data_IF_448466146598
#
_entry.id   IF_448466146598
#
_cell.length_a   1.000
_cell.length_b   1.000
_cell.length_c   1.000
_cell.angle_alpha   90.00
_cell.angle_beta   90.00
_cell.angle_gamma   90.00
#
_symmetry.space_group_name_H-M   'P 1'
#
loop_
_entity.id
_entity.type
_entity.pdbx_description
1 polymer ?
#
# COMPACT_ATOMS: atom_id res chain seq x y z
N UNK A 1 -1.65 0.31 29.78
CA UNK A 1 -0.44 1.28 29.76
C UNK A 1 -0.33 1.91 28.34
N UNK A 2 0.24 3.50 28.52
CA UNK A 2 0.31 4.08 26.84
C UNK A 2 0.83 2.96 26.29
N UNK A 3 0.28 2.45 25.40
CA UNK A 3 1.40 1.76 23.97
C UNK A 3 2.24 2.24 23.42
N UNK A 4 2.97 1.47 22.62
CA UNK A 4 3.92 2.59 21.38
C UNK A 4 3.18 2.40 20.43
N UNK A 5 3.01 4.06 19.92
CA UNK A 5 2.30 4.37 18.69
C UNK A 5 3.32 4.87 17.60
N UNK A 6 2.85 3.98 16.48
CA UNK A 6 3.89 4.61 15.37
C UNK A 6 3.43 5.65 14.06
N UNK A 7 3.60 6.21 13.53
CA UNK A 7 3.00 6.93 12.22
C UNK A 7 4.24 6.57 11.00
N UNK A 8 4.09 6.32 9.99
CA UNK A 8 4.73 5.40 9.13
C UNK A 8 4.24 6.12 7.94
N UNK A 9 5.00 6.54 7.04
CA UNK A 9 4.41 7.23 5.91
C UNK A 9 5.95 6.06 4.51
N UNK A 10 5.53 5.37 3.85
CA UNK A 10 5.86 5.09 3.05
C UNK A 10 6.16 5.63 1.67
N UNK A 11 6.94 6.03 1.20
CA UNK A 11 7.84 6.39 0.30
C UNK A 11 8.11 5.74 -0.99
N UNK A 12 8.61 6.51 -1.97
CA UNK A 12 9.08 5.40 -3.30
C UNK A 12 10.43 4.95 -2.82
N UNK A 13 11.39 6.04 -2.32
CA UNK A 13 13.13 5.40 -2.02
C UNK A 13 13.29 5.20 -0.15
N UNK A 14 12.30 6.20 0.39
CA UNK A 14 12.67 6.21 1.55
C UNK A 14 11.16 5.57 2.74
N UNK A 15 11.30 5.41 3.84
CA UNK A 15 10.34 4.75 5.04
C UNK A 15 10.45 6.35 6.24
N UNK A 16 9.89 7.37 5.86
CA UNK A 16 10.13 7.77 7.30
C UNK A 16 8.93 7.25 8.12
N UNK A 17 9.46 7.22 9.60
CA UNK A 17 8.54 6.86 10.64
C UNK A 17 8.72 7.82 11.81
N UNK A 18 7.90 7.80 12.67
CA UNK A 18 7.65 8.61 13.83
C UNK A 18 7.20 7.73 15.11
N UNK A 19 8.00 7.20 15.84
CA UNK A 19 7.46 6.48 16.97
C UNK A 19 7.48 7.18 18.23
N UNK A 20 6.34 7.13 19.12
CA UNK A 20 6.07 7.54 20.73
C UNK A 20 6.61 6.24 21.25
N UNK A 21 6.98 6.86 21.87
CA UNK A 21 7.31 5.91 23.43
C UNK A 21 6.14 6.02 24.48
N UNK A 22 5.75 4.89 25.29
CA UNK A 22 5.13 5.06 26.62
C UNK A 22 5.15 6.08 26.99
N UNK A 23 6.41 6.82 27.32
CA UNK A 23 6.45 8.13 28.28
C UNK A 23 6.06 9.45 27.00
N UNK A 24 5.78 9.43 25.93
CA UNK A 24 5.14 10.45 25.26
C UNK A 24 6.68 10.91 24.56
N UNK A 25 7.66 10.62 24.77
CA UNK A 25 8.99 10.72 23.69
C UNK A 25 9.13 10.08 22.17
N UNK A 26 9.27 11.23 21.43
CA UNK A 26 9.71 11.20 19.89
C UNK A 26 10.51 10.66 19.20
N UNK A 27 10.26 9.52 18.71
CA UNK A 27 11.70 9.16 18.30
C UNK A 27 11.55 8.51 16.49
N UNK A 28 12.22 10.10 16.08
CA UNK A 28 12.20 9.97 14.46
C UNK A 28 13.40 8.99 13.78
N UNK A 29 13.16 7.84 12.58
CA UNK A 29 13.68 6.52 11.95
C UNK A 29 13.16 6.92 10.34
N UNK A 30 14.29 6.76 9.94
CA UNK A 30 14.36 6.92 8.47
C UNK A 30 14.92 5.57 7.84
N UNK A 31 13.85 4.61 7.33
CA UNK A 31 14.54 3.56 6.22
C UNK A 31 14.60 3.57 4.98
N UNK A 32 15.23 2.54 4.23
CA UNK A 32 14.50 2.74 2.31
C UNK A 32 13.76 1.16 2.47
N UNK A 33 12.97 2.44 1.25
CA UNK A 33 11.26 1.48 1.59
C UNK A 33 11.35 0.04 0.96
N UNK A 34 13.29 -0.25 0.31
CA UNK A 34 13.23 -1.54 0.09
C UNK A 34 13.64 -2.85 1.43
N UNK A 35 13.11 -1.92 2.85
CA UNK A 35 13.58 -3.16 3.87
C UNK A 35 15.09 -3.58 4.11
N UNK A 36 15.64 -3.26 3.02
CA UNK A 36 17.43 -2.74 3.17
C UNK A 36 18.28 -2.20 3.74
N UNK A 37 19.20 -2.77 4.38
CA UNK A 37 20.19 -1.20 5.11
C UNK A 37 21.15 -1.57 4.37
N UNK A 38 21.81 -0.91 3.40
CA UNK A 38 23.02 -0.78 2.77
C UNK A 38 24.12 0.14 3.63
N UNK A 39 25.18 -0.57 3.42
CA UNK A 39 26.86 0.23 3.93
C UNK A 39 27.43 -0.72 3.12
N UNK A 40 28.84 -0.07 3.60
CA UNK A 40 30.07 -0.30 2.95
C UNK A 40 31.48 -0.94 4.09
N UNK A 41 31.93 -2.13 3.90
CA UNK A 41 32.95 -2.05 4.58
C UNK A 41 34.03 -1.13 5.04
N UNK A 42 34.58 -0.89 5.89
CA UNK A 42 35.38 -0.04 6.11
C UNK A 42 36.52 -0.92 6.04
N UNK A 43 36.87 -1.75 7.04
CA UNK A 43 37.60 -2.77 7.17
C UNK A 43 37.29 -4.34 6.92
N UNK A 44 37.86 -5.08 6.64
CA UNK A 44 37.88 -6.71 6.68
C UNK A 44 38.65 -7.31 7.21
N UNK A 45 38.38 -8.16 9.01
CA UNK A 45 39.07 -8.45 9.55
C UNK A 45 39.49 -10.12 9.57
N UNK A 46 40.38 -10.70 9.24
CA UNK A 46 40.61 -11.61 9.20
C UNK A 46 39.36 -12.76 8.28
N UNK A 47 39.27 -13.44 8.88
CA UNK A 47 38.36 -14.02 7.05
C UNK A 47 36.70 -14.27 7.53
N UNK A 48 36.38 -13.61 8.63
CA UNK A 48 34.77 -13.67 8.60
C UNK A 48 34.53 -12.03 8.88
N UNK A 49 34.86 -11.08 9.33
CA UNK A 49 34.75 -9.96 9.96
C UNK A 49 34.99 -8.51 9.44
N UNK A 50 33.60 -8.05 9.25
CA UNK A 50 33.81 -6.89 8.94
C UNK A 50 32.99 -5.74 9.66
N UNK A 51 33.85 -4.66 9.69
CA UNK A 51 33.99 -3.28 10.38
C UNK A 51 32.64 -2.29 9.32
N UNK A 52 31.92 -1.86 9.77
CA UNK A 52 31.41 -0.23 9.77
C UNK A 52 31.13 0.52 10.51
N UNK A 53 31.73 1.25 10.87
CA UNK A 53 31.55 2.36 11.84
C UNK A 53 30.50 2.84 11.93
N UNK A 54 29.63 3.03 11.21
CA UNK A 54 28.24 3.54 10.65
C UNK A 54 27.16 2.84 12.01
N UNK A 55 27.46 1.37 11.87
CA UNK A 55 26.60 0.07 12.69
C UNK A 55 26.82 0.07 14.14
N UNK A 56 27.33 1.69 14.75
CA UNK A 56 27.90 1.63 16.36
C UNK A 56 27.07 2.07 16.80
N UNK A 57 25.86 3.32 15.78
CA UNK A 57 24.27 3.55 15.95
C UNK A 57 23.61 2.37 16.56
N UNK A 58 23.92 1.34 15.95
CA UNK A 58 22.72 0.01 15.67
C UNK A 58 22.11 -0.44 17.16
N UNK A 59 21.08 -0.95 17.48
CA UNK A 59 20.79 -1.50 18.64
C UNK A 59 21.02 -2.77 18.69
N UNK A 60 21.99 -3.05 19.86
CA UNK A 60 22.93 -4.46 20.11
C UNK A 60 22.32 -5.79 19.53
N UNK A 61 23.31 -7.02 19.00
CA UNK A 61 22.67 -8.02 18.73
C UNK A 61 21.80 -7.55 17.47
N UNK A 62 21.41 -6.40 16.98
CA UNK A 62 20.04 -6.30 16.04
C UNK A 62 20.25 -7.02 14.65
N UNK A 63 21.16 -6.73 14.14
CA UNK A 63 21.76 -7.35 12.54
C UNK A 63 21.84 -9.45 12.52
N UNK A 64 21.74 -9.68 13.87
CA UNK A 64 22.14 -11.55 13.93
C UNK A 64 21.11 -11.99 13.17
N UNK A 65 21.34 -12.81 12.57
CA UNK A 65 20.61 -13.65 11.57
C UNK A 65 20.16 -12.87 10.08
N UNK A 66 20.42 -11.53 9.79
CA UNK A 66 20.20 -11.17 8.68
C UNK A 66 20.59 -11.69 7.51
N UNK A 67 20.59 -11.68 6.56
CA UNK A 67 21.10 -11.84 5.23
C UNK A 67 21.95 -10.34 5.03
N UNK A 68 23.47 -10.86 4.73
CA UNK A 68 24.86 -10.03 5.00
C UNK A 68 24.94 -10.52 3.10
N UNK A 69 24.71 -9.65 2.29
CA UNK A 69 24.70 -9.31 1.01
C UNK A 69 25.67 -8.62 0.57
N UNK A 70 27.17 -9.01 -0.08
CA UNK A 70 28.09 -8.41 -0.02
C UNK A 70 28.41 -7.77 -1.96
N UNK A 71 28.76 -7.08 -2.78
CA UNK A 71 28.07 -6.60 -3.87
C UNK A 71 29.45 -5.84 -4.40
N UNK A 72 29.63 -6.09 -5.69
CA UNK A 72 30.66 -5.27 -6.28
C UNK A 72 30.92 -4.28 -7.00
N UNK A 73 31.37 -3.21 -7.67
CA UNK A 73 31.16 -1.75 -8.31
C UNK A 73 29.73 -2.13 -9.00
N UNK A 74 29.53 -2.80 -9.53
CA UNK A 74 28.50 -3.07 -10.91
C UNK A 74 27.18 -3.04 -9.59
N UNK A 75 26.88 -3.71 -8.65
CA UNK A 75 25.91 -4.09 -7.59
C UNK A 75 26.21 -5.59 -7.91
N UNK A 76 26.22 -6.79 -8.89
CA UNK A 76 26.76 -8.01 -8.49
C UNK A 76 27.12 -8.07 -7.49
N UNK A 77 26.42 -9.80 -6.99
CA UNK A 77 26.68 -10.42 -5.34
C UNK A 77 27.73 -11.01 -5.51
N UNK A 78 28.67 -10.91 -5.32
CA UNK A 78 29.89 -11.36 -4.75
C UNK A 78 29.67 -12.68 -3.37
N UNK A 79 29.20 -12.73 -3.00
CA UNK A 79 28.43 -13.30 -1.81
C UNK A 79 27.62 -12.99 -0.77
N UNK A 80 26.80 -13.99 -0.56
CA UNK A 80 25.66 -13.95 0.27
C UNK A 80 25.66 -14.82 1.55
N UNK A 81 25.78 -14.44 2.94
CA UNK A 81 26.24 -15.24 4.00
C UNK A 81 24.98 -14.46 5.07
N UNK A 82 25.23 -15.11 6.01
CA UNK A 82 24.60 -14.58 7.06
C UNK A 82 25.35 -13.74 8.65
N UNK A 83 24.65 -12.78 9.17
CA UNK A 83 25.30 -12.30 10.48
C UNK A 83 24.94 -13.49 11.54
N UNK A 84 26.30 -13.64 12.05
CA UNK A 84 26.25 -14.89 12.85
C UNK A 84 26.65 -14.38 14.35
N UNK A 85 27.31 -13.09 14.43
CA UNK A 85 27.02 -11.92 15.31
C UNK A 85 27.59 -10.37 15.12
N UNK A 86 26.96 -9.64 16.47
CA UNK A 86 27.29 -8.10 15.84
C UNK A 86 27.46 -7.61 16.69
N UNK A 87 29.04 -6.67 16.71
CA UNK A 87 29.34 -5.90 18.42
C UNK A 87 29.37 -5.06 18.02
N UNK A 88 28.41 -3.78 18.38
CA UNK A 88 27.95 -2.94 18.41
C UNK A 88 29.08 -1.71 19.14
N UNK A 89 29.68 -1.61 19.34
CA UNK A 89 30.68 -1.03 20.44
C UNK A 89 31.97 -0.80 19.09
N UNK A 90 32.70 -1.96 18.71
CA UNK A 90 33.41 -2.01 18.02
C UNK A 90 32.86 -1.45 16.11
N UNK A 91 31.49 -1.85 15.90
CA UNK A 91 30.74 -2.16 14.88
C UNK A 91 31.05 -2.95 13.50
N UNK A 92 31.19 -3.97 14.51
CA UNK A 92 31.76 -5.74 13.99
C UNK A 92 30.78 -6.47 13.70
N UNK A 93 30.79 -7.01 12.19
CA UNK A 93 29.87 -7.81 12.22
C UNK A 93 30.65 -9.15 11.54
N UNK A 94 30.33 -10.21 12.45
CA UNK A 94 30.98 -11.66 11.92
C UNK A 94 30.01 -12.13 10.93
N UNK A 95 30.15 -12.90 9.91
CA UNK A 95 29.87 -13.49 9.36
C UNK A 95 29.45 -14.75 9.23
N UNK A 96 28.61 -15.55 8.74
CA UNK A 96 28.83 -17.27 9.03
C UNK A 96 29.36 -18.21 7.60
N UNK A 97 30.10 -17.24 7.13
CA UNK A 97 30.98 -18.07 6.16
C UNK A 97 31.93 -17.42 5.92
N UNK A 98 32.93 -17.78 5.39
CA UNK A 98 34.83 -17.43 5.21
C UNK A 98 34.31 -16.43 4.18
N UNK A 99 34.77 -15.05 4.20
CA UNK A 99 35.22 -14.03 3.08
C UNK A 99 35.91 -14.71 1.97
N UNK A 100 35.74 -13.92 0.55
CA UNK A 100 36.82 -14.86 -0.01
C UNK A 100 37.87 -13.28 -0.48
N UNK A 101 38.67 -13.38 -0.91
CA UNK A 101 39.83 -12.19 -1.24
C UNK A 101 38.85 -11.26 -1.79
N UNK A 102 38.04 -11.34 -2.49
CA UNK A 102 37.49 -10.36 -3.35
C UNK A 102 36.77 -8.63 -2.16
N UNK A 103 36.17 -9.35 -1.06
CA UNK A 103 35.93 -9.22 0.09
C UNK A 103 36.62 -8.35 0.33
N UNK A 104 36.84 -6.57 0.32
CA UNK A 104 37.92 -5.78 0.85
C UNK A 104 37.47 -4.16 1.29
N UNK A 105 38.33 -3.74 2.03
CA UNK A 105 38.13 -2.63 2.03
C UNK A 105 37.35 -2.09 1.50
N UNK A 106 36.20 -1.02 1.44
CA UNK A 106 35.41 -0.77 0.38
C UNK A 106 34.22 -1.27 -0.65
N UNK A 107 34.38 -2.59 -0.21
CA UNK A 107 33.34 -3.72 -0.39
C UNK A 107 31.79 -3.22 -0.65
N UNK A 108 31.07 -2.59 -0.91
CA UNK A 108 29.75 -2.79 -0.89
C UNK A 108 28.36 -3.89 -0.42
N UNK A 109 27.71 -3.17 0.72
CA UNK A 109 26.78 -4.50 1.15
C UNK A 109 25.41 -4.02 1.55
N UNK A 110 24.28 -5.14 2.06
CA UNK A 110 23.45 -4.78 1.79
C UNK A 110 23.09 -5.88 3.03
N UNK A 111 22.18 -5.83 3.85
CA UNK A 111 21.65 -6.34 5.18
C UNK A 111 19.94 -6.30 4.67
N UNK A 112 19.36 -7.45 4.91
CA UNK A 112 18.07 -7.10 4.80
C UNK A 112 17.67 -9.00 5.61
N UNK A 113 16.35 -9.09 6.67
CA UNK A 113 15.75 -9.86 6.62
C UNK A 113 14.44 -10.32 5.81
N UNK A 114 14.14 -9.56 4.69
CA UNK A 114 12.88 -10.03 3.87
C UNK A 114 11.72 -9.25 4.76
N UNK A 115 11.96 -8.36 5.50
CA UNK A 115 10.59 -7.58 6.12
C UNK A 115 10.58 -6.35 5.16
N UNK A 116 9.31 -5.81 5.66
CA UNK A 116 9.00 -4.61 5.24
C UNK A 116 9.02 -3.28 5.93
N UNK A 117 9.56 -2.84 4.77
CA UNK A 117 10.48 -1.38 5.58
C UNK A 117 9.37 -0.52 7.15
N UNK A 118 8.09 -0.47 6.97
CA UNK A 118 7.36 -0.49 8.39
C UNK A 118 8.25 -1.76 9.62
N UNK A 119 8.20 -2.71 9.86
CA UNK A 119 8.58 -3.62 10.13
C UNK A 119 9.82 -3.24 10.55
N UNK A 120 10.90 -3.06 9.90
CA UNK A 120 11.96 -2.71 10.22
C UNK A 120 12.04 -1.49 11.37
N UNK A 121 11.43 -0.35 10.67
CA UNK A 121 11.50 0.95 11.47
C UNK A 121 10.80 0.59 12.71
N UNK A 122 9.72 -0.41 13.05
CA UNK A 122 9.41 -0.10 14.32
C UNK A 122 10.27 -1.22 15.15
N UNK A 123 11.34 -2.14 14.45
CA UNK A 123 12.13 -3.05 15.37
C UNK A 123 13.38 -2.22 15.49
N UNK A 124 13.34 -1.47 14.81
CA UNK A 124 14.66 -0.20 14.79
C UNK A 124 14.54 0.50 16.24
N UNK A 125 13.06 1.25 16.36
CA UNK A 125 12.51 1.68 17.49
C UNK A 125 12.82 1.30 18.70
N UNK A 126 11.93 -0.05 18.69
CA UNK A 126 11.50 -0.91 19.90
C UNK A 126 13.32 -1.51 20.57
N UNK A 127 14.23 -1.14 19.38
CA UNK A 127 15.33 -2.05 19.61
C UNK A 127 15.37 -3.58 19.69
N UNK A 128 14.65 -4.16 19.12
CA UNK A 128 14.11 -5.33 19.26
C UNK A 128 15.21 -6.44 17.59
N UNK A 129 15.81 -7.38 18.10
CA UNK A 129 16.27 -8.49 17.27
C UNK A 129 15.48 -8.84 15.99
N UNK A 130 15.70 -9.54 15.19
CA UNK A 130 14.89 -10.06 14.23
C UNK A 130 13.81 -11.24 14.83
N UNK A 131 14.65 -12.26 15.56
CA UNK A 131 13.91 -13.21 16.11
C UNK A 131 12.96 -12.94 17.60
N UNK A 132 12.64 -11.63 17.94
CA UNK A 132 12.04 -11.40 18.84
C UNK A 132 10.33 -10.97 18.65
N UNK A 133 10.02 -11.16 19.34
CA UNK A 133 8.59 -10.66 19.19
C UNK A 133 8.55 -9.06 19.10
N UNK A 134 7.30 -9.02 18.07
CA UNK A 134 6.86 -7.26 18.17
C UNK A 134 6.19 -7.07 19.18
N UNK A 135 6.24 -6.44 20.18
CA UNK A 135 4.86 -6.75 21.24
C UNK A 135 3.42 -5.82 20.78
N UNK A 136 2.29 -5.78 21.56
CA UNK A 136 1.18 -5.01 20.81
C UNK A 136 1.74 -3.63 20.77
N UNK A 137 1.12 -3.00 19.02
CA UNK A 137 1.23 -1.63 19.32
C UNK A 137 0.66 -1.15 18.49
N UNK A 138 0.54 0.46 18.59
CA UNK A 138 -0.52 0.99 17.18
C UNK A 138 0.23 2.26 16.43
N UNK A 139 -0.43 1.25 14.72
CA UNK A 139 0.32 1.87 13.29
C UNK A 139 -0.53 2.97 12.70
N UNK A 140 0.01 3.97 12.29
CA UNK A 140 -1.15 4.51 11.57
C UNK A 140 0.37 4.40 10.36
N UNK A 141 -0.42 4.04 8.82
CA UNK A 141 0.43 4.10 7.96
C UNK A 141 -0.23 4.53 6.36
N UNK A 142 0.97 5.71 6.00
CA UNK A 142 0.86 6.09 4.08
C UNK A 142 1.62 5.15 3.56
N UNK A 143 1.33 5.35 2.49
CA UNK A 143 1.77 4.55 1.22
C UNK A 143 1.56 4.95 0.16
N UNK A 144 2.73 5.06 -0.64
CA UNK A 144 2.33 5.64 -2.24
C UNK A 144 2.50 4.30 -3.11
N UNK A 145 2.10 3.32 -2.53
CA UNK A 145 2.18 1.86 -3.29
C UNK A 145 0.84 2.26 -4.35
N UNK A 146 -0.68 2.62 -3.68
CA UNK A 146 -1.71 2.77 -4.26
C UNK A 146 -1.55 3.54 -5.53
N UNK A 147 -0.43 4.56 -5.39
CA UNK A 147 -0.68 6.02 -6.04
C UNK A 147 0.73 5.37 -7.37
N UNK A 148 1.57 4.74 -7.07
CA UNK A 148 2.47 3.92 -7.99
C UNK A 148 1.52 3.20 -8.79
N UNK A 149 1.04 2.38 -8.43
CA UNK A 149 -0.08 1.12 -8.98
C UNK A 149 -1.10 2.37 -10.12
N UNK A 150 -1.30 3.00 -9.78
CA UNK A 150 -2.06 4.05 -10.69
C UNK A 150 -1.05 5.00 -11.94
N UNK A 151 0.01 5.18 -11.53
CA UNK A 151 0.83 5.96 -12.34
C UNK A 151 1.65 5.02 -13.60
N UNK A 152 1.78 3.43 -12.58
CA UNK A 152 2.29 2.70 -13.31
C UNK A 152 1.21 2.02 -14.40
N UNK A 153 0.29 2.02 -14.20
CA UNK A 153 -1.22 1.06 -14.67
C UNK A 153 -0.84 -0.27 -14.21
N UNK A 154 -0.49 -0.66 -13.09
CA UNK A 154 -0.14 -2.04 -12.89
C UNK A 154 -1.32 -1.87 -11.44
N UNK A 155 -2.58 -1.71 -11.35
CA UNK A 155 -3.56 -2.07 -10.89
C UNK A 155 -4.41 -3.40 -11.16
N UNK A 156 -5.13 -3.69 -10.42
CA UNK A 156 -6.05 -5.19 -10.30
C UNK A 156 -6.87 -5.07 -11.96
N UNK A 157 -6.96 -6.42 -12.69
CA UNK A 157 -7.75 -6.36 -13.95
C UNK A 157 -8.89 -5.92 -13.37
N UNK A 158 -9.82 -4.76 -13.52
CA UNK A 158 -11.35 -4.42 -13.05
C UNK A 158 -12.40 -4.48 -14.10
N UNK A 159 -13.18 -5.14 -13.86
CA UNK A 159 -15.23 -4.79 -14.92
C UNK A 159 -15.81 -3.33 -13.91
N UNK A 160 -15.80 -2.99 -14.77
CA UNK A 160 -16.96 -1.92 -14.78
C UNK A 160 -18.51 -2.39 -14.92
N UNK A 161 -19.32 -2.67 -13.54
CA UNK A 161 -21.01 -3.24 -14.13
C UNK A 161 -21.76 -2.05 -13.99
N UNK A 162 -22.73 -1.52 -14.71
CA UNK A 162 -23.19 -0.51 -14.67
C UNK A 162 -24.71 -0.37 -15.61
N UNK A 163 -25.66 0.41 -15.51
CA UNK A 163 -26.93 0.13 -16.15
C UNK A 163 -27.05 0.17 -17.50
N UNK A 164 -27.79 -0.71 -18.27
CA UNK A 164 -27.82 -0.88 -19.57
C UNK A 164 -27.91 0.22 -19.92
N UNK A 165 -26.99 0.93 -21.00
CA UNK A 165 -27.44 1.97 -21.79
C UNK A 165 -26.17 3.14 -21.58
N UNK A 166 -25.47 2.50 -20.54
CA UNK A 166 -24.76 3.39 -19.62
C UNK A 166 -23.38 3.32 -19.48
N UNK A 167 -22.52 2.25 -20.65
CA UNK A 167 -21.47 1.34 -20.33
C UNK A 167 -20.21 2.42 -21.01
N UNK A 168 -20.67 3.09 -21.44
CA UNK A 168 -19.62 4.11 -22.00
C UNK A 168 -19.53 5.43 -21.37
N UNK A 169 -20.17 5.67 -19.99
CA UNK A 169 -20.87 6.59 -19.18
C UNK A 169 -19.27 7.29 -18.20
N UNK A 170 -18.63 6.42 -18.39
CA UNK A 170 -16.96 6.82 -17.45
C UNK A 170 -15.94 7.37 -18.48
N UNK A 171 -16.02 7.11 -19.80
CA UNK A 171 -15.49 7.11 -21.12
C UNK A 171 -16.07 8.88 -21.43
N UNK A 172 -17.14 8.81 -21.70
CA UNK A 172 -17.96 10.59 -22.12
C UNK A 172 -17.32 11.12 -20.72
N UNK A 173 -17.22 11.15 -19.49
CA UNK A 173 -17.36 11.72 -18.09
C UNK A 173 -17.92 12.84 -18.52
N UNK A 174 -17.37 13.82 -18.15
CA UNK A 174 -18.44 15.42 -18.11
C UNK A 174 -17.90 16.12 -19.24
N UNK A 175 -17.65 15.80 -20.36
CA UNK A 175 -17.40 16.41 -21.43
C UNK A 175 -16.01 17.86 -21.39
N UNK A 176 -15.24 17.83 -20.04
CA UNK A 176 -14.46 18.82 -19.81
C UNK A 176 -13.79 19.00 -20.91
N UNK A 177 -13.08 19.89 -21.54
CA UNK A 177 -11.79 20.41 -22.44
C UNK A 177 -10.59 21.71 -22.14
N UNK A 178 -9.86 20.27 -21.09
CA UNK A 178 -8.51 21.19 -20.31
C UNK A 178 -8.08 22.45 -21.69
N UNK A 179 -7.87 21.77 -22.49
CA UNK A 179 -7.50 22.38 -24.18
C UNK A 179 -8.34 22.47 -25.17
N UNK A 180 -9.07 23.38 -25.00
CA UNK A 180 -10.45 23.87 -25.94
C UNK A 180 -9.91 23.72 -27.49
N UNK A 181 -8.78 24.14 -28.23
CA UNK A 181 -8.35 24.46 -29.06
C UNK A 181 -7.55 23.53 -29.84
N UNK A 182 -7.38 22.07 -28.60
CA UNK A 182 -6.96 20.99 -29.54
C UNK A 182 -8.39 19.94 -30.36
N UNK A 183 -7.75 20.14 -31.84
CA UNK A 183 -8.62 19.18 -32.40
C UNK A 183 -8.26 18.08 -32.89
N UNK A 184 -7.10 17.43 -32.02
CA UNK A 184 -6.91 16.07 -31.68
C UNK A 184 -7.19 15.34 -30.46
N UNK A 185 -8.37 15.68 -29.53
CA UNK A 185 -8.70 14.83 -28.38
C UNK A 185 -7.76 13.41 -28.11
N UNK A 186 -6.66 13.40 -26.97
CA UNK A 186 -6.52 12.21 -26.30
C UNK A 186 -6.86 12.15 -24.80
N UNK A 187 -7.92 10.95 -24.90
CA UNK A 187 -8.91 10.49 -23.64
C UNK A 187 -7.27 9.83 -22.98
N UNK A 188 -7.43 9.83 -21.61
CA UNK A 188 -6.83 8.90 -21.00
C UNK A 188 -7.65 8.14 -20.93
N UNK A 189 -6.97 6.64 -21.08
CA UNK A 189 -7.55 5.16 -20.96
C UNK A 189 -7.92 5.04 -19.65
N UNK A 190 -9.23 4.44 -19.81
CA UNK A 190 -9.91 3.71 -18.16
C UNK A 190 -9.13 2.70 -17.77
N UNK A 191 -9.26 2.64 -16.59
CA UNK A 191 -8.78 1.89 -15.35
C UNK A 191 -9.81 0.63 -15.60
N UNK A 192 -10.87 0.12 -16.06
CA UNK A 192 -11.52 -0.53 -15.98
C UNK A 192 -10.87 -1.31 -17.53
N UNK A 193 -10.96 -2.60 -17.49
CA UNK A 193 -10.69 -3.06 -18.98
C UNK A 193 -11.79 -3.28 -19.85
N UNK A 194 -13.30 -3.82 -18.84
CA UNK A 194 -14.67 -4.47 -19.90
C UNK A 194 -15.54 -3.66 -18.78
N UNK A 195 -16.33 -3.63 -19.27
CA UNK A 195 -18.17 -3.42 -18.93
C UNK A 195 -19.00 -3.96 -19.14
N UNK A 196 -19.72 -4.68 -17.97
CA UNK A 196 -20.77 -5.31 -17.87
C UNK A 196 -22.08 -4.26 -18.07
N UNK A 197 -23.02 -4.74 -18.51
CA UNK A 197 -24.49 -3.48 -18.77
C UNK A 197 -25.36 -5.08 -17.90
N UNK A 198 -25.77 -4.22 -16.58
CA UNK A 198 -27.23 -4.79 -16.11
C UNK A 198 -28.19 -4.59 -16.74
N UNK A 199 -29.33 -5.42 -17.67
CA UNK A 199 -30.97 -5.19 -17.71
C UNK A 199 -31.85 -4.67 -16.63
N UNK A 200 -31.54 -3.42 -15.74
CA UNK A 200 -32.17 -2.70 -14.75
C UNK A 200 -32.72 -1.52 -14.87
N UNK A 201 -33.47 -0.69 -13.93
CA UNK A 201 -33.77 0.48 -13.53
C UNK A 201 -34.44 1.12 -12.61
N UNK A 202 -34.19 2.25 -12.18
CA UNK A 202 -34.69 2.48 -11.13
C UNK A 202 -35.41 4.15 -11.57
N UNK A 203 -36.10 4.94 -11.14
CA UNK A 203 -36.35 6.40 -11.18
C UNK A 203 -35.60 7.06 -10.17
N UNK A 204 -35.72 8.30 -9.88
CA UNK A 204 -34.87 9.22 -9.70
C UNK A 204 -35.51 9.17 -8.00
N UNK A 205 -36.42 8.76 -7.89
CA UNK A 205 -36.68 8.26 -6.58
C UNK A 205 -36.37 6.94 -5.52
N UNK A 206 -35.59 6.13 -6.34
CA UNK A 206 -35.15 4.72 -6.54
C UNK A 206 -36.73 3.82 -6.65
N UNK A 207 -37.41 4.07 -7.09
CA UNK A 207 -38.38 2.90 -7.67
C UNK A 207 -37.78 2.66 -8.52
N UNK A 208 -38.46 1.06 -8.63
CA UNK A 208 -38.22 0.12 -9.33
C UNK A 208 -38.51 0.29 -10.67
N UNK A 209 -37.83 0.54 -11.80
CA UNK A 209 -38.70 0.59 -13.27
C UNK A 209 -39.25 -0.57 -13.56
N UNK A 210 -37.69 -1.05 -13.54
CA UNK A 210 -37.37 -2.70 -14.24
C UNK A 210 -36.42 -3.26 -13.48
N UNK A 211 -36.87 -4.65 -12.97
CA UNK A 211 -36.17 -5.58 -12.18
C UNK A 211 -34.77 -6.26 -13.05
N UNK A 212 -33.56 -6.63 -12.47
CA UNK A 212 -32.50 -7.26 -12.62
C UNK A 212 -33.28 -8.98 -12.88
N UNK A 213 -32.94 -9.38 -14.01
CA UNK A 213 -32.64 -10.98 -13.99
C UNK A 213 -31.74 -11.36 -13.62
N UNK A 214 -31.31 -12.14 -12.42
CA UNK A 214 -30.44 -12.82 -11.49
C UNK A 214 -29.61 -13.74 -12.38
N UNK A 215 -30.11 -14.71 -13.47
CA UNK A 215 -30.02 -16.18 -14.22
C UNK A 215 -29.18 -15.19 -15.26
N UNK A 216 -28.72 -14.30 -15.61
CA UNK A 216 -28.89 -13.38 -17.06
C UNK A 216 -27.32 -12.62 -15.99
N UNK A 217 -27.45 -12.30 -14.80
CA UNK A 217 -26.08 -11.69 -13.78
C UNK A 217 -25.31 -12.68 -14.27
N UNK A 218 -26.01 -14.08 -12.70
CA UNK A 218 -25.01 -15.16 -12.86
C UNK A 218 -23.84 -15.55 -14.58
N UNK A 219 -24.84 -15.91 -15.37
CA UNK A 219 -24.03 -16.37 -16.41
C UNK A 219 -22.82 -15.35 -17.14
N UNK A 220 -23.28 -14.02 -17.11
CA UNK A 220 -22.38 -12.98 -17.27
C UNK A 220 -21.01 -13.12 -16.52
N UNK A 221 -21.22 -12.97 -15.08
CA UNK A 221 -20.27 -13.11 -14.52
C UNK A 221 -19.10 -14.29 -14.33
N UNK A 222 -19.88 -15.28 -14.45
CA UNK A 222 -19.11 -16.79 -14.44
C UNK A 222 -18.35 -16.57 -16.07
N UNK A 223 -18.56 -16.12 -16.74
CA UNK A 223 -17.62 -15.60 -17.77
C UNK A 223 -16.82 -15.05 -17.93
N UNK A 224 -16.71 -14.00 -16.87
CA UNK A 224 -15.27 -13.31 -16.40
C UNK A 224 -14.57 -12.98 -15.46
N UNK A 225 -15.25 -14.12 -15.02
CA UNK A 225 -14.29 -14.51 -12.77
C UNK A 225 -12.84 -14.51 -13.30
N UNK A 226 -12.80 -15.70 -14.09
CA UNK A 226 -11.54 -16.87 -14.51
C UNK A 226 -10.04 -15.46 -14.73
N UNK A 227 -10.71 -14.16 -15.68
CA UNK A 227 -9.58 -13.38 -15.89
C UNK A 227 -9.36 -11.71 -15.28
N UNK A 228 -10.68 -11.91 -14.65
CA UNK A 228 -10.47 -10.39 -13.91
C UNK A 228 -11.18 -10.46 -12.82
N UNK A 229 -10.54 -10.22 -11.32
CA UNK A 229 -11.00 -10.87 -10.13
C UNK A 229 -11.63 -9.94 -9.59
N UNK A 230 -11.53 -8.23 -9.93
CA UNK A 230 -12.05 -7.12 -9.32
C UNK A 230 -13.52 -7.05 -10.39
N UNK A 231 -14.57 -6.31 -9.46
CA UNK A 231 -15.20 -5.09 -9.95
C UNK A 231 -15.87 -4.14 -9.38
N UNK A 232 -16.35 -3.30 -10.25
CA UNK A 232 -16.28 -2.60 -9.66
C UNK A 232 -17.77 -1.95 -10.04
N UNK A 233 -18.97 -1.81 -9.28
CA UNK A 233 -20.51 -1.56 -9.00
C UNK A 233 -21.13 -0.40 -9.17
N UNK A 234 -21.95 -0.18 -10.22
CA UNK A 234 -22.20 1.50 -10.20
C UNK A 234 -23.64 1.43 -10.86
N UNK A 235 -24.55 1.27 -10.41
CA UNK A 235 -26.13 1.43 -11.43
C UNK A 235 -26.65 2.93 -10.63
N UNK A 236 -27.22 3.03 -12.00
CA UNK A 236 -27.77 4.41 -12.00
C UNK A 236 -28.89 4.20 -11.04
N UNK A 237 -29.01 5.31 -9.94
CA UNK A 237 -29.66 5.91 -8.82
C UNK A 237 -29.66 4.86 -7.90
N UNK A 238 -28.64 4.36 -7.55
CA UNK A 238 -28.02 3.28 -6.91
C UNK A 238 -28.02 3.62 -5.32
N UNK A 239 -27.60 5.09 -5.39
CA UNK A 239 -27.85 6.23 -4.16
C UNK A 239 -28.47 5.94 -3.52
N UNK A 240 -29.94 6.18 -4.01
CA UNK A 240 -31.84 6.52 -4.05
C UNK A 240 -31.92 4.74 -3.34
N UNK A 241 -32.08 3.63 -4.02
CA UNK A 241 -31.59 2.85 -3.59
C UNK A 241 -30.77 1.63 -4.15
N UNK A 242 -30.05 0.96 -3.32
CA UNK A 242 -29.09 -0.09 -2.84
C UNK A 242 -29.59 -1.48 -3.62
N UNK A 243 -30.82 -1.83 -3.51
CA UNK A 243 -30.84 -3.21 -3.71
C UNK A 243 -30.51 -4.02 -4.71
N UNK A 244 -30.43 -3.39 -6.40
CA UNK A 244 -29.65 -3.74 -7.79
C UNK A 244 -28.32 -4.23 -7.42
N UNK A 245 -27.30 -3.11 -6.83
CA UNK A 245 -26.30 -3.52 -6.14
C UNK A 245 -25.63 -4.24 -5.53
N UNK A 246 -26.56 -4.51 -4.31
CA UNK A 246 -26.20 -5.43 -3.28
C UNK A 246 -26.25 -6.93 -4.06
N UNK A 247 -27.80 -6.84 -5.07
CA UNK A 247 -28.03 -8.45 -5.68
C UNK A 247 -27.09 -8.64 -6.17
N UNK A 248 -26.11 -8.07 -7.29
CA UNK A 248 -24.84 -7.77 -8.01
C UNK A 248 -23.88 -8.32 -7.23
N UNK A 249 -23.37 -8.09 -6.42
CA UNK A 249 -22.31 -7.93 -5.54
C UNK A 249 -22.62 -9.43 -4.47
N UNK A 250 -23.63 -9.61 -4.55
CA UNK A 250 -23.86 -11.35 -3.95
C UNK A 250 -23.96 -12.23 -4.83
N UNK A 251 -24.23 -11.89 -6.33
CA UNK A 251 -24.25 -13.08 -7.36
C UNK A 251 -22.91 -13.23 -7.32
N UNK A 252 -22.23 -11.89 -7.67
CA UNK A 252 -20.19 -11.69 -8.08
C UNK A 252 -19.45 -12.62 -6.63
N UNK A 253 -19.61 -12.58 -5.77
CA UNK A 253 -19.04 -13.50 -4.41
C UNK A 253 -19.52 -14.86 -4.85
N UNK A 254 -20.61 -15.11 -4.96
CA UNK A 254 -21.08 -16.36 -5.09
C UNK A 254 -20.94 -17.31 -6.15
N UNK A 255 -20.24 -16.83 -7.49
CA UNK A 255 -19.40 -16.44 -8.79
C UNK A 255 -18.16 -16.98 -8.01
N UNK A 256 -17.74 -15.93 -7.47
CA UNK A 256 -16.16 -16.61 -6.62
C UNK A 256 -15.25 -15.10 -7.31
N UNK A 257 -15.85 -14.04 -6.94
CA UNK A 257 -15.26 -12.70 -7.45
C UNK A 257 -15.05 -12.53 -5.70
N UNK A 258 -13.38 -11.96 -5.56
CA UNK A 258 -12.65 -11.56 -4.27
C UNK A 258 -12.97 -10.33 -3.75
N UNK A 259 -12.67 -9.62 -4.94
CA UNK A 259 -12.76 -8.03 -5.10
C UNK A 259 -14.04 -7.11 -5.58
N UNK A 260 -14.90 -6.44 -4.57
CA UNK A 260 -15.92 -5.68 -5.32
C UNK A 260 -16.53 -4.39 -4.12
N UNK A 261 -16.07 -3.91 -5.30
CA UNK A 261 -16.34 -2.39 -4.76
C UNK A 261 -18.04 -1.64 -4.89
N UNK A 262 -18.51 -1.50 -4.12
CA UNK A 262 -20.16 -0.90 -4.72
C UNK A 262 -20.18 0.36 -4.27
N UNK A 263 -20.48 1.30 -5.43
CA UNK A 263 -20.57 2.44 -5.47
C UNK A 263 -21.86 2.87 -4.65
N UNK A 264 -22.80 2.22 -3.88
CA UNK A 264 -23.57 2.94 -3.10
C UNK A 264 -23.26 2.53 -1.72
N UNK A 265 -22.29 1.93 -1.31
CA UNK A 265 -21.45 1.93 0.25
C UNK A 265 -20.13 2.78 0.05
N UNK A 266 -19.80 2.94 -1.38
CA UNK A 266 -17.93 3.82 -0.89
C UNK A 266 -19.04 5.09 -1.08
N UNK A 267 -19.19 5.56 -2.13
CA UNK A 267 -19.99 7.15 -2.50
C UNK A 267 -21.51 7.16 -3.12
N UNK A 268 -22.23 6.85 -1.81
CA UNK A 268 -23.72 7.29 -2.10
C UNK A 268 -23.73 8.78 -3.05
N UNK A 269 -23.32 9.09 -3.45
CA UNK A 269 -23.47 10.73 -4.50
C UNK A 269 -24.44 10.45 -5.26
N UNK A 270 -25.33 11.39 -5.63
CA UNK A 270 -26.43 11.40 -6.80
C UNK A 270 -25.34 11.13 -8.37
N UNK A 271 -24.10 11.43 -8.47
CA UNK A 271 -22.84 11.93 -9.71
C UNK A 271 -22.75 10.86 -10.05
N UNK A 272 -23.07 10.07 -11.36
CA UNK A 272 -22.51 8.92 -11.50
C UNK A 272 -21.73 8.84 -12.03
N UNK A 273 -20.96 9.66 -12.72
CA UNK A 273 -19.22 9.88 -13.13
C UNK A 273 -18.74 9.82 -12.18
N UNK A 274 -18.85 11.08 -11.17
CA UNK A 274 -17.77 10.96 -9.79
C UNK A 274 -18.05 9.83 -8.87
N UNK A 275 -19.40 9.40 -8.89
CA UNK A 275 -19.67 7.69 -7.99
C UNK A 275 -18.95 6.45 -8.55
N UNK A 276 -18.91 6.67 -9.73
CA UNK A 276 -18.37 5.46 -10.95
C UNK A 276 -16.47 5.79 -10.67
N UNK A 277 -16.34 6.99 -11.17
CA UNK A 277 -14.63 6.68 -11.10
C UNK A 277 -14.42 6.43 -9.64
N UNK A 278 -14.93 6.81 -8.65
CA UNK A 278 -14.42 6.64 -7.46
C UNK A 278 -14.67 4.88 -7.31
N UNK A 279 -15.20 4.10 -7.79
CA UNK A 279 -15.88 3.05 -7.29
C UNK A 279 -14.84 2.31 -8.54
N UNK A 280 -14.33 2.64 -9.98
CA UNK A 280 -13.34 2.05 -10.52
C UNK A 280 -12.24 2.10 -9.39
N UNK A 281 -11.47 3.10 -9.20
CA UNK A 281 -10.31 3.44 -7.97
C UNK A 281 -10.65 2.46 -7.63
N UNK A 282 -11.22 2.35 -6.56
CA UNK A 282 -11.19 1.27 -5.49
C UNK A 282 -11.36 0.26 -5.45
N UNK A 283 -12.02 -0.22 -6.68
CA UNK A 283 -11.77 -1.61 -7.26
C UNK A 283 -10.31 -1.88 -7.83
N UNK A 284 -10.10 -0.83 -8.27
CA UNK A 284 -8.73 -0.99 -9.26
C UNK A 284 -7.30 -1.12 -8.47
N UNK A 285 -7.54 -0.50 -6.79
CA UNK A 285 -6.33 -0.23 -5.83
C UNK A 285 -6.64 -1.60 -4.86
N UNK A 286 -8.00 -1.52 -4.51
CA UNK A 286 -8.05 -2.24 -2.94
C UNK A 286 -7.17 -3.54 -2.97
N UNK A 287 -6.91 -4.93 -3.98
CA UNK A 287 -6.73 -5.45 -4.05
C UNK A 287 -5.03 -5.59 -3.53
N UNK A 288 -4.17 -4.15 -4.36
CA UNK A 288 -2.97 -4.42 -4.02
C UNK A 288 -2.51 -4.02 -2.48
N UNK A 289 -3.71 -2.98 -1.84
CA UNK A 289 -3.17 -2.24 -0.54
C UNK A 289 -3.65 -3.49 0.56
N UNK A 290 -4.94 -4.10 0.43
CA UNK A 290 -5.09 -5.77 0.90
C UNK A 290 -3.85 -6.15 0.91
N UNK A 291 -2.93 -6.96 0.08
CA UNK A 291 -2.28 -7.69 0.13
C UNK A 291 -1.24 -7.46 0.94
N UNK A 292 -0.85 -6.01 0.32
CA UNK A 292 0.18 -5.61 1.35
C UNK A 292 -0.40 -5.33 2.95
N UNK A 293 -1.18 -5.06 3.15
CA UNK A 293 -1.76 -4.42 4.38
C UNK A 293 -1.85 -5.99 5.45
N UNK A 294 -2.10 -7.17 4.27
CA UNK A 294 -2.18 -8.52 4.49
C UNK A 294 -0.75 -9.25 5.10
N UNK A 295 0.48 -8.94 4.47
CA UNK A 295 1.69 -9.21 4.60
C UNK A 295 2.24 -8.16 5.91
N UNK A 296 2.01 -7.18 5.87
CA UNK A 296 2.92 -6.06 7.20
C UNK A 296 1.80 -6.83 8.58
N UNK A 297 0.65 -7.51 8.72
CA UNK A 297 -0.08 -8.11 9.26
C UNK A 297 0.71 -9.28 10.30
N UNK A 298 0.56 -10.19 9.05
CA UNK A 298 0.82 -11.35 9.21
C UNK A 298 2.87 -11.10 9.22
N UNK A 299 3.51 -9.79 9.18
CA UNK A 299 4.94 -9.99 10.19
C UNK A 299 5.10 -9.59 11.19
N UNK A 300 3.95 -8.81 11.83
CA UNK A 300 3.60 -8.31 13.11
C UNK A 300 2.90 -9.33 14.04
N UNK A 301 2.52 -10.59 13.33
CA UNK A 301 1.30 -11.52 13.91
C UNK A 301 2.85 -12.41 14.34
N UNK A 302 3.54 -13.06 13.38
CA UNK A 302 4.29 -13.67 13.44
C UNK A 302 5.41 -13.73 14.53
N UNK A 303 5.48 -12.59 15.53
CA UNK A 303 6.10 -12.17 15.84
C UNK A 303 5.10 -11.64 17.19
N UNK A 304 4.47 -12.46 17.34
CA UNK A 304 3.53 -12.71 19.11
C UNK A 304 2.59 -12.22 19.28
N UNK A 305 1.81 -11.85 18.90
CA UNK A 305 0.50 -11.35 18.87
C UNK A 305 -0.74 -11.63 18.40
N UNK A 306 -1.24 -11.68 19.63
CA UNK A 306 -2.82 -12.69 19.90
C UNK A 306 -4.10 -11.71 19.87
N UNK A 307 -4.54 -12.05 19.09
CA UNK A 307 -6.05 -11.45 18.40
C UNK A 307 -7.35 -11.35 19.18
N UNK A 308 -7.77 -10.48 19.71
CA UNK A 308 -9.05 -9.94 20.13
C UNK A 308 -10.12 -10.79 18.98
N UNK A 309 -10.96 -11.48 18.82
CA UNK A 309 -12.05 -11.72 17.65
C UNK A 309 -12.79 -10.39 17.67
N UNK A 310 -12.52 -9.96 16.37
CA UNK A 310 -13.74 -8.94 16.10
C UNK A 310 -12.86 -8.65 14.44
N UNK A 311 -13.97 -8.66 13.58
CA UNK A 311 -14.29 -8.33 11.73
C UNK A 311 -13.19 -6.89 11.10
N UNK A 312 -12.34 -8.30 10.78
CA UNK A 312 -11.45 -6.70 9.50
C UNK A 312 -12.50 -5.68 9.74
N UNK A 313 -12.32 -4.72 9.85
CA UNK A 313 -12.65 -3.29 9.01
C UNK A 313 -11.77 -2.24 8.70
N UNK A 314 -11.26 -2.68 7.18
CA UNK A 314 -9.97 -1.15 6.85
C UNK A 314 -11.68 0.06 7.38
N UNK A 315 -11.66 0.98 8.33
CA UNK A 315 -12.40 1.79 8.65
C UNK A 315 -11.98 3.18 8.14
N UNK A 316 -13.22 3.72 6.78
CA UNK A 316 -13.02 5.23 6.80
C UNK A 316 -12.89 5.85 8.15
N UNK A 317 -12.21 6.60 7.68
CA UNK A 317 -12.45 7.80 8.84
C UNK A 317 -13.27 8.19 8.68
N UNK A 318 -14.23 8.22 9.68
CA UNK A 318 -15.15 8.69 10.54
C UNK A 318 -15.33 8.40 11.99
N UNK A 319 -15.08 9.24 12.71
CA UNK A 319 -15.73 8.79 14.20
C UNK A 319 -15.30 7.73 15.05
N UNK A 320 -14.16 7.90 15.65
CA UNK A 320 -14.15 7.05 16.76
C UNK A 320 -14.60 5.43 17.29
N UNK A 321 -14.53 4.67 17.79
CA UNK A 321 -13.74 3.91 18.63
C UNK A 321 -13.00 2.87 19.25
N UNK A 322 -11.85 2.63 20.40
CA UNK A 322 -11.01 1.88 20.46
C UNK A 322 -11.60 0.31 20.46
N UNK A 323 -10.55 -0.87 20.35
CA UNK A 323 -9.72 -2.04 21.06
C UNK A 323 -8.77 -2.70 21.10
N UNK A 324 -7.84 -2.80 21.65
CA UNK A 324 -6.94 -3.26 21.86
C UNK A 324 -6.41 -4.14 21.45
N UNK A 325 -5.09 -3.96 20.21
CA UNK A 325 -4.56 -4.77 19.50
C UNK A 325 -4.12 -3.88 17.96
N UNK A 326 -2.92 -4.58 17.44
CA UNK A 326 -2.14 -3.77 16.34
C UNK A 326 -3.68 -3.44 15.13
N UNK A 327 -3.66 -2.12 15.69
CA UNK A 327 -4.44 -0.53 14.27
C UNK A 327 -3.69 -0.47 13.39
N UNK A 328 -3.80 -1.16 12.01
CA UNK A 328 -3.26 -0.27 10.95
C UNK A 328 -4.19 0.42 10.17
N UNK A 329 -3.99 2.16 10.12
CA UNK A 329 -4.89 3.03 9.73
C UNK A 329 -4.15 3.25 8.53
N UNK A 330 -4.69 2.46 7.17
CA UNK A 330 -4.53 3.05 5.96
C UNK A 330 -5.41 3.98 5.16
N UNK A 331 -4.78 4.92 4.94
CA UNK A 331 -5.78 6.02 4.14
C UNK A 331 -5.85 5.61 2.53
N UNK A 332 -7.50 5.62 2.79
CA UNK A 332 -7.69 4.87 0.97
C UNK A 332 -7.66 5.67 0.01
N UNK A 333 -7.21 5.41 -0.96
CA UNK A 333 -7.04 6.13 -2.23
C UNK A 333 -7.97 7.26 -2.71
N UNK A 334 -9.39 6.86 -2.84
CA UNK A 334 -10.35 7.28 -2.78
C UNK A 334 -10.65 8.84 -2.10
N UNK A 335 -9.40 9.00 -1.00
CA UNK A 335 -9.87 10.17 0.42
C UNK A 335 -8.57 11.07 -0.08
N UNK A 336 -8.34 11.06 -1.24
CA UNK A 336 -7.51 12.00 -2.08
C UNK A 336 -8.20 12.81 -2.83
N UNK A 337 -9.44 13.12 -2.27
CA UNK A 337 -9.94 14.75 -3.03
C UNK A 337 -9.13 15.68 -2.63
N UNK A 338 -8.93 16.97 -3.86
CA UNK A 338 -7.78 17.69 -3.85
C UNK A 338 -8.27 18.81 -2.63
N UNK A 339 -7.33 18.55 -1.88
CA UNK A 339 -7.46 19.52 -0.75
C UNK A 339 -6.56 20.99 -1.92
N UNK A 340 -7.51 21.69 -1.85
CA UNK A 340 -7.03 22.94 -2.64
C UNK A 340 -5.80 23.59 -1.62
N UNK A 341 -4.48 23.07 -2.28
CA UNK A 341 -3.36 23.91 -1.46
C UNK A 341 -3.38 25.24 -1.87
N UNK A 342 -4.27 25.72 -0.83
CA UNK A 342 -4.23 27.26 -0.77
C UNK A 342 -2.29 27.36 -0.41
N UNK A 343 -2.04 27.68 -1.10
CA UNK A 343 -0.72 28.49 -1.54
C UNK A 343 0.16 29.49 -0.66
N UNK A 344 0.51 29.13 0.25
CA UNK A 344 1.09 30.41 0.81
C UNK A 344 2.38 29.75 0.20
N UNK A 345 2.60 31.06 -0.45
CA UNK A 345 3.98 30.97 -0.91
C UNK A 345 5.27 31.69 0.22
N UNK A 346 6.01 30.81 0.23
CA UNK A 346 7.20 31.02 1.05
C UNK A 346 8.57 31.52 0.06
N UNK A 347 8.85 33.26 0.10
CA UNK A 347 10.02 33.32 -0.71
C UNK A 347 11.10 33.12 -0.45
N UNK A 348 11.80 32.06 -1.32
CA UNK A 348 12.76 31.60 -1.07
C UNK A 348 13.58 30.86 -2.34
N UNK A 349 14.16 31.96 -3.23
CA UNK A 349 15.20 31.17 -4.27
C UNK A 349 15.57 32.18 -5.18
N UNK A 350 16.52 33.18 -4.89
CA UNK A 350 16.81 33.48 -5.69
C UNK A 350 17.62 32.78 -6.96
N UNK A 351 17.23 33.40 -8.13
CA UNK A 351 17.52 32.87 -9.51
C UNK A 351 18.65 33.60 -9.42
N UNK A 352 20.49 33.50 -10.12
CA UNK A 352 21.12 34.20 -10.53
C UNK A 352 20.42 34.16 -11.89
N UNK A 353 21.25 35.57 -12.31
CA UNK A 353 20.66 36.22 -13.69
C UNK A 353 21.95 35.60 -14.55
N UNK A 354 21.04 34.92 -15.85
CA UNK A 354 22.39 34.41 -16.85
C UNK A 354 22.72 35.85 -17.49
N UNK A 355 23.83 35.79 -17.92
CA UNK A 355 24.91 36.52 -18.84
C UNK A 355 24.09 36.12 -20.12
#
# INVERSE_FOLDING_TARGET
MPDWEFWIDVGGTFTDCIARTPSGELRPIKVLSSGVTKGQAAEVQGTNRVVDPLRRADPDEFWLGYEFRFLDESGQTLLTSRVAAFHRRLGVMEVATLLPPSISSGTRYELSANEEAPILAIRTALELRRDQPIPPVTVRLGTTRGTNALLTRRGARTVFVTTRGFADVLLIANQDRPRLFDLDIQKPEPLFADVLEIDERLDADGRVLKAPDETKIRQQLESLVKDRPSLAICLLHSFANSAHEQLVERIAREVGFTEISVSSRLAPLIKIVSRGDTTVMDAYLNPILREYVGRLREQLQASGGRQPPGDVVARQVSGTALAAGVCIYAIPAASAVPLTCRATTSPGGLRPPLA
#
